data_IF_577950463647
#
_entry.id   IF_577950463647
#
_cell.length_a   1.000
_cell.length_b   1.000
_cell.length_c   1.000
_cell.angle_alpha   90.00
_cell.angle_beta   90.00
_cell.angle_gamma   90.00
#
_symmetry.space_group_name_H-M   'P 1'
#
loop_
_entity.id
_entity.type
_entity.pdbx_description
1 polymer ?
#
# COMPACT_ATOMS: atom_id res chain seq x y z
N UNK A 1 7.37 -5.12 13.45
CA UNK A 1 7.95 -4.54 12.38
C UNK A 1 6.99 -4.60 11.02
N UNK A 2 6.86 -3.22 10.41
CA UNK A 2 5.69 -3.00 9.58
C UNK A 2 6.76 -2.49 8.31
N UNK A 3 6.44 -2.62 7.11
CA UNK A 3 6.48 -1.60 5.87
C UNK A 3 5.14 -1.23 5.51
N UNK A 4 5.26 -0.04 5.22
CA UNK A 4 4.54 1.41 4.54
C UNK A 4 4.93 1.40 2.82
N UNK A 5 4.25 0.76 2.08
CA UNK A 5 4.54 0.86 0.27
C UNK A 5 2.95 1.64 0.11
N UNK A 6 3.89 3.29 -0.67
CA UNK A 6 3.32 4.33 -1.38
C UNK A 6 3.50 4.35 -2.50
N UNK A 7 2.77 4.23 -3.19
CA UNK A 7 2.73 4.22 -4.59
C UNK A 7 1.48 4.81 -5.77
N UNK A 8 1.40 5.91 -6.62
CA UNK A 8 0.08 6.53 -7.28
C UNK A 8 0.44 5.67 -8.86
N UNK A 9 1.34 5.22 -9.84
CA UNK A 9 1.54 3.96 -10.49
C UNK A 9 0.78 3.21 -10.80
N UNK A 10 0.57 2.08 -11.18
CA UNK A 10 0.65 0.53 -11.60
C UNK A 10 -0.20 0.00 -10.10
N UNK A 11 0.50 0.08 -8.93
CA UNK A 11 0.26 0.29 -7.41
C UNK A 11 1.12 -1.57 -7.28
N UNK A 12 1.81 -1.87 -8.43
CA UNK A 12 2.49 -3.25 -7.96
C UNK A 12 3.47 -2.88 -6.99
N UNK A 13 4.04 -2.69 -6.58
CA UNK A 13 5.06 -2.32 -5.04
C UNK A 13 4.37 -3.12 -4.00
N UNK A 14 3.21 -3.12 -4.09
CA UNK A 14 3.02 -3.80 -2.08
C UNK A 14 2.72 -5.27 -2.47
N UNK A 15 2.53 -5.72 -3.91
CA UNK A 15 2.67 -6.95 -4.11
C UNK A 15 3.90 -7.51 -4.21
N UNK A 16 4.85 -7.08 -4.46
CA UNK A 16 6.46 -7.13 -4.53
C UNK A 16 7.12 -7.08 -3.28
N UNK A 17 7.05 -6.14 -2.57
CA UNK A 17 7.35 -5.92 -1.19
C UNK A 17 6.98 -7.18 -0.40
N UNK A 18 6.03 -7.46 -0.75
CA UNK A 18 5.11 -8.97 0.58
C UNK A 18 5.78 -10.05 -0.25
N UNK A 19 5.82 -10.03 -1.09
CA UNK A 19 6.79 -11.25 -1.58
C UNK A 19 8.41 -11.48 -0.97
N UNK A 20 8.93 -9.73 -0.92
CA UNK A 20 10.57 -9.84 -0.61
C UNK A 20 10.85 -9.55 1.08
N UNK A 21 9.33 -9.22 1.44
CA UNK A 21 9.39 -9.05 3.61
C UNK A 21 8.98 -9.84 4.17
N UNK A 22 9.21 -10.51 5.54
CA UNK A 22 8.44 -11.37 6.08
C UNK A 22 7.59 -10.77 7.33
N UNK A 23 7.43 -9.40 7.30
CA UNK A 23 6.78 -8.54 7.70
C UNK A 23 5.36 -8.09 6.98
N UNK A 24 4.61 -7.41 7.74
CA UNK A 24 3.29 -6.94 7.20
C UNK A 24 3.79 -5.80 6.24
N UNK A 25 2.73 -5.55 5.18
CA UNK A 25 3.19 -4.92 4.09
C UNK A 25 1.54 -3.67 3.88
N UNK A 26 1.84 -2.39 4.83
CA UNK A 26 0.44 -1.08 4.44
C UNK A 26 0.79 -0.91 2.80
N UNK A 27 -0.26 -1.02 2.09
CA UNK A 27 -0.03 -0.36 0.71
C UNK A 27 -1.25 1.08 0.66
N UNK A 28 -0.42 2.30 0.75
CA UNK A 28 -0.86 3.35 0.81
C UNK A 28 -0.98 3.90 -1.11
N UNK A 29 -2.38 3.68 -1.59
CA UNK A 29 -2.29 4.30 -2.95
C UNK A 29 -2.57 5.92 -2.91
N UNK A 30 -1.21 6.26 -3.51
CA UNK A 30 -1.68 8.01 -4.05
C UNK A 30 -2.22 8.33 -4.74
N UNK A 31 -2.74 9.34 -4.94
CA UNK A 31 -3.01 10.39 -6.11
C UNK A 31 -2.69 10.62 -7.23
N UNK A 32 -1.31 11.25 -6.71
CA UNK A 32 -0.24 11.53 -7.81
C UNK A 32 0.20 10.24 -8.41
N UNK A 33 -0.04 10.44 -9.64
CA UNK A 33 0.54 9.51 -10.78
C UNK A 33 0.24 9.96 -12.33
N UNK A 34 0.52 9.70 -13.11
CA UNK A 34 0.34 10.24 -14.42
C UNK A 34 -0.59 9.35 -15.24
N UNK A 35 -1.52 9.99 -16.32
CA UNK A 35 -2.56 9.62 -17.62
C UNK A 35 -3.15 9.05 -16.97
N UNK A 36 -3.36 7.66 -16.99
CA UNK A 36 -4.46 6.49 -16.57
C UNK A 36 -4.20 6.08 -14.76
N UNK A 37 -4.10 7.03 -14.43
CA UNK A 37 -4.04 6.77 -12.64
C UNK A 37 -5.23 7.25 -12.32
N UNK A 38 -5.81 8.17 -12.88
CA UNK A 38 -7.45 8.37 -12.21
C UNK A 38 -7.40 8.74 -10.68
N UNK A 39 -6.48 9.71 -10.84
CA UNK A 39 -5.96 10.62 -9.09
C UNK A 39 -6.08 9.13 -8.33
N UNK A 40 -5.55 8.03 -8.49
CA UNK A 40 -4.64 6.96 -7.63
C UNK A 40 -5.96 5.91 -7.43
N UNK A 41 -7.10 5.67 -8.82
CA UNK A 41 -8.07 4.40 -8.33
C UNK A 41 -7.21 3.39 -9.25
N UNK A 42 -6.31 3.73 -9.90
CA UNK A 42 -5.75 2.41 -10.64
C UNK A 42 -4.25 2.14 -9.71
N UNK A 43 -4.04 2.80 -8.71
CA UNK A 43 -3.10 2.16 -8.08
C UNK A 43 -4.08 1.59 -6.92
N UNK A 44 -4.88 2.15 -6.61
CA UNK A 44 -6.01 1.32 -5.13
C UNK A 44 -6.60 -0.20 -5.83
N UNK A 45 -7.20 -0.36 -6.99
CA UNK A 45 -7.82 -0.82 -7.81
C UNK A 45 -6.14 -2.48 -7.68
N UNK A 46 -5.58 -1.93 -8.38
CA UNK A 46 -3.88 -3.23 -8.22
C UNK A 46 -3.73 -3.08 -7.18
N UNK A 47 -3.45 -2.52 -6.25
CA UNK A 47 -2.98 -2.87 -4.76
C UNK A 47 -4.35 -3.51 -3.99
N UNK A 48 -5.21 -3.41 -3.88
CA UNK A 48 -6.52 -4.48 -3.65
C UNK A 48 -6.87 -5.57 -4.40
N UNK A 49 -6.28 -5.62 -5.67
CA UNK A 49 -6.21 -6.83 -6.29
C UNK A 49 -4.71 -7.89 -6.04
N UNK A 50 -4.22 -7.33 -5.58
CA UNK A 50 -3.11 -8.34 -4.85
C UNK A 50 -2.90 -9.72 -4.32
N UNK A 51 -2.49 -10.63 -4.65
CA UNK A 51 -2.25 -11.93 -4.27
C UNK A 51 -1.47 -12.64 -2.77
N UNK A 52 -0.74 -10.93 -3.28
CA UNK A 52 0.14 -11.30 -1.85
C UNK A 52 -0.41 -11.39 -0.69
N UNK A 53 0.31 -12.33 0.03
CA UNK A 53 -0.21 -12.50 1.60
C UNK A 53 0.52 -11.11 2.56
N UNK A 54 -0.23 -10.58 3.61
CA UNK A 54 0.29 -9.47 4.33
C UNK A 54 0.37 -8.55 3.78
N UNK A 55 -0.36 -8.28 2.55
CA UNK A 55 -0.78 -6.87 2.18
C UNK A 55 -2.18 -6.36 2.62
N UNK A 56 -1.84 -4.95 3.50
CA UNK A 56 -3.51 -4.13 3.91
C UNK A 56 -3.57 -2.77 3.25
N UNK A 57 -4.63 -2.76 2.59
CA UNK A 57 -4.23 -1.34 1.47
C UNK A 57 -5.43 -0.57 2.52
N UNK A 58 -4.83 0.90 2.33
CA UNK A 58 -5.88 2.10 3.27
C UNK A 58 -6.41 2.61 2.00
N UNK A 59 -7.12 3.97 2.59
CA UNK A 59 -7.32 4.78 1.38
C UNK A 59 -6.51 5.50 0.16
N UNK A 60 -6.85 6.27 -0.85
CA UNK A 60 -5.71 6.82 -1.63
C UNK A 60 -5.04 8.08 -0.62
N UNK A 61 -4.39 8.18 -0.54
CA UNK A 61 -3.78 9.31 -0.02
C UNK A 61 -3.30 9.52 1.80
N UNK A 62 -3.71 8.01 2.09
CA UNK A 62 -3.88 7.96 3.95
C UNK A 62 -2.82 7.62 4.11
N UNK A 63 -1.89 8.09 4.16
CA UNK A 63 -0.64 7.67 4.60
C UNK A 63 -0.62 8.33 6.43
N UNK A 64 -1.51 9.00 7.09
CA UNK A 64 -1.68 8.93 8.01
C UNK A 64 -2.36 7.23 9.00
N UNK A 65 -3.19 7.07 8.51
CA UNK A 65 -4.19 6.18 8.70
C UNK A 65 -3.09 5.09 8.57
N UNK A 66 -1.77 4.63 7.30
CA UNK A 66 -1.13 3.62 7.44
C UNK A 66 -0.17 3.93 8.46
N UNK A 67 0.54 4.63 8.94
CA UNK A 67 1.22 5.25 10.15
C UNK A 67 0.71 4.94 11.11
N UNK A 68 -0.25 5.54 11.33
CA UNK A 68 -1.01 4.52 12.82
C UNK A 68 -0.97 3.46 12.92
N UNK A 69 -1.51 2.60 12.18
CA UNK A 69 -1.88 1.46 11.85
C UNK A 69 -0.43 0.48 11.84
N UNK A 70 0.40 0.67 11.56
CA UNK A 70 2.08 0.32 11.62
C UNK A 70 2.37 0.72 13.26
N UNK A 71 2.36 1.88 14.10
CA UNK A 71 2.55 1.58 14.87
C UNK A 71 1.74 1.10 15.81
N UNK A 72 0.57 0.85 15.91
CA UNK A 72 -0.11 -0.24 16.68
C UNK A 72 0.21 -1.69 16.72
N UNK A 73 0.45 -2.16 15.28
CA UNK A 73 1.03 -3.39 15.06
C UNK A 73 2.39 -3.49 15.71
N UNK A 74 3.20 -2.66 15.40
CA UNK A 74 4.24 -2.71 16.33
C UNK A 74 4.49 -2.43 17.83
N UNK A 75 3.71 -2.22 18.21
CA UNK A 75 3.22 -2.11 19.90
C UNK A 75 2.80 -3.53 20.09
N UNK A 76 2.05 -4.27 19.38
CA UNK A 76 2.16 -5.73 19.63
C UNK A 76 2.80 -6.39 19.93
#
# INVERSE_FOLDING_TARGET
KVVIAVAGMEGALASVLAGLVSVPVIAVPTSVGYGASFGGLAALLAMLNSCANGVSVVNIDNGFGAAYNASLINHL
#
